data_IF_768534626440
#
_entry.id   IF_768534626440
#
_cell.length_a   1.000
_cell.length_b   1.000
_cell.length_c   1.000
_cell.angle_alpha   90.00
_cell.angle_beta   90.00
_cell.angle_gamma   90.00
#
_symmetry.space_group_name_H-M   'P 1'
#
loop_
_entity.id
_entity.type
_entity.pdbx_description
1 polymer ?
#
# COMPACT_ATOMS: atom_id res chain seq x y z
N UNK A 1 3.54 0.21 -21.48
CA UNK A 1 3.56 0.58 -19.95
C UNK A 1 2.22 -0.24 -19.85
N UNK A 2 1.68 -0.96 -18.97
CA UNK A 2 0.56 -1.07 -18.33
C UNK A 2 -0.39 0.48 -17.99
N UNK A 3 -1.34 -0.20 -18.76
CA UNK A 3 -2.62 0.87 -18.39
C UNK A 3 -3.04 1.36 -16.98
N UNK A 4 -2.91 2.24 -16.25
CA UNK A 4 -3.09 3.16 -14.83
C UNK A 4 -4.67 2.75 -14.64
N UNK A 5 -4.98 2.60 -13.70
CA UNK A 5 -6.31 2.35 -12.83
C UNK A 5 -6.56 3.56 -12.24
N UNK A 6 -6.94 4.64 -11.97
CA UNK A 6 -7.39 5.52 -11.72
C UNK A 6 -7.96 5.36 -9.92
N UNK A 7 -6.94 5.05 -8.92
CA UNK A 7 -7.16 4.88 -7.54
C UNK A 7 -8.35 6.11 -6.60
N UNK A 8 -8.32 7.64 -7.43
CA UNK A 8 -9.00 8.49 -6.72
C UNK A 8 -8.17 8.91 -5.74
N UNK A 9 -6.54 8.84 -5.54
CA UNK A 9 -5.36 9.48 -4.71
C UNK A 9 -4.23 9.86 -5.40
N UNK A 10 -4.48 11.58 -5.63
CA UNK A 10 -3.19 11.74 -6.53
C UNK A 10 -1.79 10.98 -6.41
N UNK A 11 -0.93 10.35 -7.49
CA UNK A 11 0.47 9.80 -7.36
C UNK A 11 0.68 8.52 -7.55
N UNK A 12 -0.80 8.24 -6.81
CA UNK A 12 -1.42 6.89 -6.76
C UNK A 12 -1.32 5.96 -7.89
N UNK A 13 -0.56 4.79 -8.27
CA UNK A 13 -0.89 3.97 -9.30
C UNK A 13 -0.66 2.39 -9.30
N UNK A 14 -2.22 2.16 -9.90
CA UNK A 14 -2.57 0.70 -9.66
C UNK A 14 -2.49 0.56 -11.26
N UNK A 15 -2.11 -0.93 -11.35
CA UNK A 15 -2.06 -1.40 -12.64
C UNK A 15 -1.74 -2.34 -12.70
N UNK A 16 -2.71 -3.60 -13.68
CA UNK A 16 -2.77 -4.98 -13.86
C UNK A 16 -1.24 -5.36 -14.49
N UNK A 17 -0.78 -6.40 -14.11
CA UNK A 17 0.17 -7.67 -14.43
C UNK A 17 -0.43 -8.21 -15.37
N UNK A 18 0.06 -8.22 -16.41
CA UNK A 18 0.07 -9.22 -17.88
C UNK A 18 0.45 -10.32 -17.11
N UNK A 19 0.33 -11.63 -17.23
CA UNK A 19 0.62 -13.39 -17.52
C UNK A 19 1.13 -13.79 -18.51
N UNK A 20 1.88 -14.71 -18.75
CA UNK A 20 1.87 -15.17 -19.94
C UNK A 20 1.89 -16.56 -20.01
N UNK A 21 1.32 -17.03 -20.42
CA UNK A 21 1.02 -18.91 -19.95
C UNK A 21 1.97 -19.21 -20.62
N UNK A 22 2.09 -20.83 -20.34
CA UNK A 22 2.45 -21.65 -21.20
C UNK A 22 2.34 -22.97 -21.09
N UNK A 23 2.87 -24.40 -21.33
CA UNK A 23 2.54 -25.27 -21.19
C UNK A 23 3.05 -26.15 -19.71
N UNK A 24 4.17 -25.10 -19.19
CA UNK A 24 5.17 -24.84 -17.75
C UNK A 24 4.40 -24.59 -17.01
N UNK A 25 3.03 -23.06 -17.23
CA UNK A 25 2.72 -22.63 -16.21
C UNK A 25 2.45 -20.99 -16.52
N UNK A 26 2.65 -20.15 -15.86
CA UNK A 26 3.00 -18.99 -16.24
C UNK A 26 3.69 -18.07 -15.77
N UNK A 27 4.49 -17.25 -16.63
CA UNK A 27 5.21 -16.00 -16.23
C UNK A 27 4.51 -14.79 -16.17
N UNK A 28 5.04 -13.69 -15.18
CA UNK A 28 4.81 -12.31 -14.84
C UNK A 28 5.53 -11.34 -14.54
N UNK A 29 6.51 -10.70 -14.88
CA UNK A 29 7.11 -9.37 -14.53
C UNK A 29 6.46 -8.92 -13.52
N UNK A 30 6.44 -8.85 -12.33
CA UNK A 30 6.40 -7.87 -11.09
C UNK A 30 6.44 -6.57 -10.67
N UNK A 31 7.28 -6.34 -11.46
CA UNK A 31 8.10 -5.17 -11.25
C UNK A 31 9.48 -4.57 -12.14
N UNK A 32 8.98 -3.24 -12.81
CA UNK A 32 9.77 -2.58 -13.64
C UNK A 32 9.77 -1.31 -13.33
N UNK A 33 11.23 -0.43 -13.44
CA UNK A 33 11.47 0.56 -13.27
C UNK A 33 10.81 1.56 -14.37
N UNK A 34 10.71 1.43 -15.23
CA UNK A 34 10.09 2.01 -16.00
C UNK A 34 8.72 1.95 -15.97
N UNK A 35 7.85 1.25 -14.98
CA UNK A 35 6.39 1.52 -15.48
C UNK A 35 5.78 2.77 -14.87
N UNK A 36 7.28 3.51 -13.56
CA UNK A 36 6.93 4.38 -12.80
C UNK A 36 7.46 5.51 -12.82
N UNK A 37 7.60 6.19 -13.53
CA UNK A 37 7.96 7.52 -14.50
C UNK A 37 8.21 8.53 -13.89
N UNK A 38 9.39 8.77 -13.04
CA UNK A 38 9.23 10.12 -12.37
C UNK A 38 9.57 9.26 -10.98
N UNK A 39 9.33 8.43 -10.61
CA UNK A 39 9.80 7.60 -9.62
C UNK A 39 11.15 7.54 -9.00
N UNK A 40 11.75 7.52 -7.61
CA UNK A 40 13.27 6.98 -7.65
C UNK A 40 13.17 5.17 -8.10
N UNK A 41 14.44 4.91 -8.23
CA UNK A 41 15.25 3.26 -7.88
C UNK A 41 14.75 2.80 -6.97
N UNK A 42 14.20 1.41 -6.59
CA UNK A 42 13.51 1.05 -5.84
C UNK A 42 14.66 -0.44 -5.25
N UNK A 43 16.16 0.51 -4.35
CA UNK A 43 16.66 -0.68 -4.40
C UNK A 43 16.50 -1.59 -2.73
N UNK A 44 15.56 -1.75 -2.18
CA UNK A 44 15.06 -2.95 -1.60
C UNK A 44 14.13 -3.23 -1.80
N UNK A 45 13.69 -4.99 -1.65
CA UNK A 45 12.67 -5.84 -2.10
C UNK A 45 12.78 -6.74 -0.71
N UNK A 46 11.22 -6.65 -0.18
CA UNK A 46 11.06 -7.39 0.82
C UNK A 46 9.79 -8.26 0.59
N UNK A 47 9.61 -9.28 1.14
CA UNK A 47 8.42 -10.38 1.10
C UNK A 47 7.89 -10.40 2.40
N UNK A 48 6.37 -10.27 2.94
CA UNK A 48 5.45 -10.22 3.76
C UNK A 48 4.71 -11.00 3.89
N UNK A 49 4.75 -12.67 4.38
CA UNK A 49 3.58 -13.36 4.89
C UNK A 49 2.60 -12.91 5.71
N UNK A 50 1.74 -12.95 5.03
CA UNK A 50 0.52 -12.58 6.50
C UNK A 50 -0.64 -13.95 6.08
N UNK A 51 -0.85 -14.36 7.53
CA UNK A 51 -2.36 -15.26 7.61
C UNK A 51 -3.49 -14.82 7.31
N UNK A 52 -4.33 -14.93 7.31
CA UNK A 52 -5.88 -15.06 7.24
C UNK A 52 -6.30 -13.79 8.31
N UNK A 53 -6.99 -13.09 8.12
CA UNK A 53 -7.31 -12.03 9.42
C UNK A 53 -6.04 -11.08 10.01
N UNK A 54 -4.91 -11.25 9.40
CA UNK A 54 -4.11 -9.74 9.93
C UNK A 54 -3.85 -8.94 9.05
N UNK A 55 -4.27 -7.53 10.26
CA UNK A 55 -4.24 -6.43 9.51
C UNK A 55 -2.93 -6.12 10.03
N UNK A 56 -2.24 -4.97 8.78
CA UNK A 56 -0.69 -4.49 8.64
C UNK A 56 -1.04 -3.08 8.31
N UNK A 57 -0.50 -1.98 9.13
CA UNK A 57 -0.89 -0.75 8.88
C UNK A 57 -1.86 0.06 10.11
N UNK A 58 -2.50 1.50 9.65
CA UNK A 58 -1.99 2.21 8.85
C UNK A 58 -0.63 2.57 8.47
N UNK A 59 0.45 2.52 7.72
CA UNK A 59 1.90 2.74 7.85
C UNK A 59 1.36 3.94 6.97
N UNK A 60 2.50 5.23 7.29
CA UNK A 60 3.09 6.10 6.04
C UNK A 60 4.39 6.85 6.28
N UNK A 61 5.07 7.09 5.12
CA UNK A 61 6.01 7.75 5.39
C UNK A 61 6.48 8.94 4.36
N UNK A 62 7.07 9.81 4.98
CA UNK A 62 7.63 10.81 4.73
C UNK A 62 8.33 11.33 3.18
N UNK A 63 9.35 10.19 3.37
CA UNK A 63 10.24 10.64 2.01
C UNK A 63 9.72 9.00 1.71
N UNK A 64 9.83 7.99 1.69
CA UNK A 64 10.16 6.76 1.08
C UNK A 64 8.32 6.57 0.82
N UNK A 65 8.51 5.92 -0.97
CA UNK A 65 7.97 5.64 -1.64
C UNK A 65 7.41 4.29 -1.65
N UNK A 66 6.47 3.35 -1.97
CA UNK A 66 6.45 2.04 -1.88
C UNK A 66 5.86 1.25 -2.98
N UNK A 67 6.15 0.19 -3.87
CA UNK A 67 5.78 -0.31 -4.77
C UNK A 67 5.14 -1.47 -3.96
N UNK A 68 3.82 -2.11 -4.22
CA UNK A 68 3.23 -2.92 -3.61
C UNK A 68 3.24 -3.93 -4.80
N UNK A 69 3.07 -5.43 -4.69
CA UNK A 69 2.33 -6.39 -5.63
C UNK A 69 1.87 -7.71 -4.50
N UNK A 70 0.72 -7.79 -4.56
CA UNK A 70 0.21 -9.63 -3.43
C UNK A 70 0.41 -10.64 -5.04
N UNK A 71 1.13 -11.38 -4.47
CA UNK A 71 1.82 -12.83 -5.43
C UNK A 71 0.81 -13.76 -5.15
N UNK A 72 -0.13 -13.83 -4.18
CA UNK A 72 -1.27 -15.10 -3.95
C UNK A 72 -1.83 -14.93 -2.70
N UNK A 73 -3.21 -15.21 -3.16
CA UNK A 73 -4.40 -14.85 -1.84
C UNK A 73 -5.19 -13.53 -2.20
N UNK A 74 -5.81 -13.07 -1.35
CA UNK A 74 -7.14 -12.13 -1.21
C UNK A 74 -6.44 -10.85 -0.08
N UNK A 75 -6.06 -9.96 -0.54
CA UNK A 75 -5.68 -8.82 0.15
C UNK A 75 -7.09 -7.75 0.02
N UNK A 76 -7.45 -6.88 1.15
CA UNK A 76 -8.07 -5.44 0.87
C UNK A 76 -6.97 -4.50 1.38
N UNK A 77 -6.84 -3.38 0.58
CA UNK A 77 -6.27 -2.38 0.80
C UNK A 77 -6.58 -0.92 0.61
N UNK A 78 -6.24 -0.47 2.61
CA UNK A 78 -6.88 1.20 2.21
C UNK A 78 -5.48 1.46 2.02
N UNK A 79 -5.69 3.07 1.66
CA UNK A 79 -4.87 3.87 1.47
C UNK A 79 -5.90 5.50 2.35
N UNK A 80 -4.93 6.27 2.31
CA UNK A 80 -4.84 7.42 2.88
C UNK A 80 -4.63 8.90 2.56
N UNK A 81 -4.78 10.03 2.11
CA UNK A 81 -3.97 11.00 1.55
C UNK A 81 -3.95 12.04 2.44
N UNK A 82 -2.29 11.84 3.67
CA UNK A 82 -2.21 12.68 4.39
C UNK A 82 -1.84 14.02 3.88
N UNK A 83 -0.92 13.94 2.75
CA UNK A 83 -0.25 15.09 2.40
C UNK A 83 -1.52 16.85 2.28
N UNK A 84 -1.32 16.99 3.14
CA UNK A 84 -1.47 18.70 3.03
C UNK A 84 -1.07 19.44 1.76
N UNK A 85 -2.09 19.98 1.16
CA UNK A 85 -2.14 21.01 0.00
C UNK A 85 -1.90 20.29 -1.52
N UNK A 86 -2.23 18.69 -0.84
CA UNK A 86 -2.58 17.72 -2.20
C UNK A 86 -3.76 17.91 -2.63
N UNK A 87 -4.06 17.89 -4.27
CA UNK A 87 -5.19 17.85 -4.50
C UNK A 87 -6.10 16.77 -4.42
N UNK A 88 -5.51 15.75 -3.70
CA UNK A 88 -6.68 14.79 -2.51
C UNK A 88 -6.49 14.77 -1.14
N UNK A 89 -6.14 15.83 -0.66
CA UNK A 89 -5.79 15.78 0.47
C UNK A 89 -7.16 15.24 1.20
N UNK A 90 -6.83 14.28 2.11
CA UNK A 90 -8.49 13.81 2.97
C UNK A 90 -9.03 12.45 2.16
N UNK A 91 -8.53 12.24 0.82
CA UNK A 91 -9.20 11.04 0.20
C UNK A 91 -8.92 9.93 0.76
N UNK A 92 -9.32 8.92 0.58
CA UNK A 92 -9.14 7.39 0.81
C UNK A 92 -9.14 6.91 -0.22
N UNK A 93 -9.42 5.56 -0.73
CA UNK A 93 -9.58 4.59 -1.46
C UNK A 93 -9.02 3.01 -0.83
N UNK A 94 -10.08 2.19 -1.76
CA UNK A 94 -10.32 0.73 -0.99
C UNK A 94 -10.24 -0.08 -1.91
N UNK A 95 -9.21 -0.86 -2.15
CA UNK A 95 -8.86 -1.95 -3.22
C UNK A 95 -8.79 -3.21 -2.53
N UNK A 96 -9.59 -3.92 -3.43
CA UNK A 96 -9.89 -5.54 -2.80
C UNK A 96 -8.55 -5.93 -4.06
N UNK A 97 -7.64 -6.46 -4.07
CA UNK A 97 -6.53 -7.34 -4.85
C UNK A 97 -6.82 -9.14 -4.85
N UNK A 98 -7.48 -9.59 -5.37
CA UNK A 98 -7.36 -11.20 -5.71
C UNK A 98 -6.59 -11.87 -7.11
N UNK A 99 -5.33 -11.67 -6.48
CA UNK A 99 -3.64 -11.98 -6.64
C UNK A 99 -3.71 -13.40 -7.37
N UNK A 100 -4.68 -14.51 -7.46
CA UNK A 100 -4.74 -15.73 -8.34
C UNK A 100 -5.59 -15.36 -8.91
N UNK A 101 -6.39 -14.46 -9.28
CA UNK A 101 -7.26 -13.90 -10.69
C UNK A 101 -6.32 -13.37 -11.86
N UNK A 102 -6.05 -12.10 -10.56
CA UNK A 102 -5.79 -10.76 -11.52
C UNK A 102 -4.04 -10.39 -10.72
N UNK A 103 -3.14 -10.29 -10.91
CA UNK A 103 -1.90 -9.72 -9.90
C UNK A 103 -1.99 -7.92 -10.26
N UNK A 104 -1.97 -7.58 -9.76
CA UNK A 104 -1.61 -5.56 -9.82
C UNK A 104 -0.20 -5.39 -8.76
N UNK A 105 0.16 -4.26 -9.92
CA UNK A 105 0.96 -3.53 -9.44
C UNK A 105 0.34 -2.44 -8.59
N UNK A 106 1.29 -1.64 -7.32
CA UNK A 106 0.57 -0.68 -7.02
C UNK A 106 1.68 0.35 -6.33
N UNK A 107 1.74 1.65 -6.76
CA UNK A 107 2.34 2.31 -6.64
C UNK A 107 2.21 3.46 -5.17
N UNK A 108 2.72 3.48 -4.23
CA UNK A 108 2.37 4.41 -2.92
C UNK A 108 3.23 5.38 -3.11
N UNK A 109 3.02 6.78 -2.74
CA UNK A 109 3.79 7.83 -2.67
C UNK A 109 4.10 8.12 -1.47
N UNK A 110 5.63 9.03 -1.07
CA UNK A 110 5.43 9.14 0.25
C UNK A 110 4.35 10.27 0.66
N UNK A 111 4.03 10.62 2.01
CA UNK A 111 2.59 11.16 2.70
C UNK A 111 1.03 10.20 2.38
N UNK A 112 1.34 9.22 1.46
CA UNK A 112 -0.74 8.47 1.57
C UNK A 112 -0.11 7.35 2.85
N UNK A 113 -1.15 7.18 3.54
CA UNK A 113 -1.32 6.58 4.74
C UNK A 113 -2.08 4.76 3.81
N UNK A 114 -0.90 3.80 3.99
CA UNK A 114 -1.31 2.37 3.76
C UNK A 114 -1.47 1.56 4.31
N UNK A 115 -2.29 0.44 4.14
CA UNK A 115 -2.68 -0.71 4.84
C UNK A 115 -3.09 -1.91 4.12
N UNK A 116 -3.29 -2.89 4.80
CA UNK A 116 -3.82 -3.98 4.27
C UNK A 116 -4.41 -5.15 4.95
N UNK A 117 -5.65 -5.74 4.95
CA UNK A 117 -6.48 -7.09 5.77
C UNK A 117 -6.33 -7.87 4.84
N UNK A 118 -5.53 -9.15 4.98
CA UNK A 118 -5.59 -10.67 4.44
C UNK A 118 -6.98 -10.88 5.06
N UNK A 119 -7.75 -11.18 3.52
CA UNK A 119 -8.91 -11.92 3.54
C UNK A 119 -8.91 -13.04 3.70
N UNK A 120 -7.81 -13.55 2.89
CA UNK A 120 -7.19 -14.92 3.45
C UNK A 120 -5.50 -14.78 3.51
N UNK A 121 -4.82 -15.99 3.29
CA UNK A 121 -3.07 -16.49 3.72
C UNK A 121 -2.37 -15.20 2.44
N UNK A 122 -1.88 -14.26 2.24
CA UNK A 122 -1.44 -13.79 1.17
C UNK A 122 0.34 -13.63 0.88
N UNK A 123 0.90 -13.36 0.27
CA UNK A 123 2.19 -13.31 -0.10
C UNK A 123 2.15 -11.93 -0.57
N UNK A 124 2.91 -10.97 0.03
CA UNK A 124 3.12 -9.51 -0.27
C UNK A 124 4.50 -9.23 -0.87
N UNK A 125 4.96 -8.90 -1.93
CA UNK A 125 6.38 -8.64 -2.42
C UNK A 125 5.96 -7.03 -1.71
N UNK A 126 6.75 -6.26 -1.37
CA UNK A 126 6.86 -4.98 -1.92
C UNK A 126 8.34 -4.15 -2.11
N UNK A 127 8.88 -3.60 -2.66
CA UNK A 127 9.80 -2.78 -2.75
C UNK A 127 9.64 -1.55 -2.15
N UNK A 128 10.52 -0.40 -2.08
CA UNK A 128 10.83 0.99 -1.52
C UNK A 128 11.98 1.52 -1.57
N UNK A 129 11.76 2.58 -1.94
CA UNK A 129 12.68 3.31 -3.06
C UNK A 129 14.00 3.90 -1.53
N UNK A 130 13.68 3.63 -0.53
CA UNK A 130 15.17 3.88 1.06
C UNK A 130 15.04 2.37 1.34
N UNK A 131 16.08 2.57 2.07
CA UNK A 131 16.52 1.32 2.50
C UNK A 131 16.15 1.86 3.70
N UNK A 132 15.14 0.47 4.66
CA UNK A 132 15.26 0.71 6.10
C UNK A 132 16.03 1.35 7.01
N UNK A 133 15.33 2.09 7.82
CA UNK A 133 15.98 2.93 8.76
C UNK A 133 15.52 3.40 10.11
N UNK A 134 14.39 2.60 10.51
CA UNK A 134 13.28 2.88 11.08
C UNK A 134 13.16 4.16 11.80
N UNK A 135 13.29 5.16 10.83
CA UNK A 135 13.47 6.74 11.45
C UNK A 135 12.24 7.45 10.48
N UNK A 136 11.49 6.82 9.37
CA UNK A 136 10.66 7.01 8.63
C UNK A 136 9.32 6.16 8.88
N UNK A 137 9.42 5.69 9.89
CA UNK A 137 8.13 4.37 10.13
C UNK A 137 7.13 4.94 11.13
N UNK A 138 5.90 5.99 9.96
CA UNK A 138 4.71 6.26 10.70
C UNK A 138 3.77 5.30 11.00
N UNK A 139 2.94 5.90 11.68
CA UNK A 139 1.41 4.78 11.54
C UNK A 139 0.43 5.42 12.10
N UNK A 140 -1.14 5.05 11.52
CA UNK A 140 -2.54 5.78 12.02
C UNK A 140 -3.02 4.87 12.62
N UNK A 141 -3.55 4.75 13.85
CA UNK A 141 -4.80 3.40 14.15
C UNK A 141 -6.01 3.54 13.39
N UNK A 142 -5.49 1.91 12.74
CA UNK A 142 -6.15 1.64 11.28
C UNK A 142 -7.88 1.34 11.53
N UNK A 143 -8.72 2.06 12.97
CA UNK A 143 -9.96 1.63 12.96
C UNK A 143 -10.40 3.15 13.65
N UNK A 144 -9.71 3.94 12.82
CA UNK A 144 -9.59 5.78 13.53
C UNK A 144 -11.46 6.05 12.49
N UNK A 145 -12.32 6.19 12.86
CA UNK A 145 -13.44 6.48 12.05
C UNK A 145 -12.98 7.58 11.11
N UNK A 146 -12.38 9.04 11.24
CA UNK A 146 -11.83 10.00 10.18
C UNK A 146 -11.25 9.21 9.11
N UNK A 147 -10.59 8.22 9.21
CA UNK A 147 -10.54 7.61 7.83
C UNK A 147 -11.26 7.07 7.06
N UNK A 148 -12.26 6.58 7.69
CA UNK A 148 -13.48 6.56 6.88
C UNK A 148 -13.59 4.93 6.31
N UNK A 149 -12.47 4.32 6.07
CA UNK A 149 -12.39 2.71 5.16
C UNK A 149 -12.77 2.19 5.86
N UNK A 150 -13.61 1.16 4.77
CA UNK A 150 -14.45 0.02 5.57
C UNK A 150 -13.88 -1.16 5.39
N UNK A 151 -13.26 -1.57 6.46
CA UNK A 151 -12.24 -2.75 6.56
C UNK A 151 -12.96 -4.10 6.62
N UNK A 152 -12.83 -5.50 5.72
CA UNK A 152 -13.92 -5.83 5.93
C UNK A 152 -13.62 -7.25 7.25
N UNK A 153 -13.57 -6.69 8.62
CA UNK A 153 -12.78 -7.19 9.20
C UNK A 153 -13.61 -6.91 10.74
N UNK A 154 -13.99 -7.62 11.64
CA UNK A 154 -14.29 -7.78 12.84
C UNK A 154 -13.35 -7.26 14.00
N UNK A 155 -12.17 -8.12 14.14
CA UNK A 155 -10.93 -8.69 15.21
C UNK A 155 -10.01 -8.98 13.99
N UNK A 156 -9.14 -8.00 13.58
CA UNK A 156 -7.60 -7.94 12.94
C UNK A 156 -6.98 -8.57 13.81
N UNK A 157 -6.18 -9.72 13.52
CA UNK A 157 -4.60 -9.95 14.29
C UNK A 157 -3.99 -8.85 13.53
N UNK A 158 -3.61 -8.30 14.65
CA UNK A 158 -2.53 -6.89 14.88
C UNK A 158 -1.06 -7.08 15.13
N UNK A 159 -0.05 -6.52 14.80
CA UNK A 159 1.20 -6.17 15.75
C UNK A 159 1.05 -5.18 16.96
N UNK A 160 2.05 -5.40 17.84
CA UNK A 160 1.79 -4.81 18.96
C UNK A 160 1.64 -3.42 18.65
N UNK A 161 2.66 -2.46 17.39
CA UNK A 161 2.71 -1.91 17.01
C UNK A 161 1.60 -0.78 16.37
N UNK A 162 0.62 -1.69 15.62
CA UNK A 162 -0.74 -0.97 15.07
C UNK A 162 -1.67 -1.04 15.70
N UNK A 163 -1.43 -1.78 16.87
CA UNK A 163 -2.57 -1.55 18.21
C UNK A 163 -2.35 -0.25 19.02
N UNK A 164 -1.29 0.57 18.62
CA UNK A 164 -1.03 1.58 19.48
C UNK A 164 -0.29 2.79 18.52
N UNK A 165 -0.87 2.65 17.33
CA UNK A 165 -0.81 4.05 16.47
C UNK A 165 -1.44 5.19 17.02
N UNK A 166 -1.09 6.47 16.69
CA UNK A 166 -1.85 7.62 17.41
C UNK A 166 -3.33 7.54 16.26
N UNK A 167 -4.09 9.05 16.65
CA UNK A 167 -5.37 8.98 16.21
C UNK A 167 -4.67 9.72 14.89
N UNK A 168 -5.90 9.98 13.82
CA UNK A 168 -5.84 10.27 12.66
C UNK A 168 -5.57 12.46 13.00
N UNK A 169 -6.15 12.43 14.26
CA UNK A 169 -6.10 14.25 14.63
C UNK A 169 -5.03 14.49 14.91
N UNK A 170 -4.12 13.30 15.84
CA UNK A 170 -2.57 13.48 15.83
C UNK A 170 -1.42 13.73 15.20
N UNK A 171 -1.98 12.76 14.32
CA UNK A 171 -1.11 12.84 13.00
C UNK A 171 -1.24 13.85 11.89
N UNK A 172 -2.26 14.43 11.92
CA UNK A 172 -2.67 15.67 11.17
C UNK A 172 -2.08 16.90 11.58
N UNK A 173 -2.06 16.87 12.92
CA UNK A 173 -0.86 18.40 13.49
C UNK A 173 0.71 18.23 12.92
N UNK A 174 0.77 17.45 12.33
CA UNK A 174 2.11 17.18 11.53
C UNK A 174 2.27 16.52 10.33
N UNK A 175 1.56 16.63 9.46
CA UNK A 175 1.29 15.79 8.17
C UNK A 175 2.05 16.31 7.30
N UNK A 176 2.63 15.67 6.25
CA UNK A 176 3.41 15.46 5.61
C UNK A 176 2.85 16.71 4.30
N UNK A 177 3.99 17.61 3.65
CA UNK A 177 3.78 18.46 2.73
C UNK A 177 3.72 17.61 1.09
N UNK A 178 2.45 18.20 0.38
CA UNK A 178 2.35 17.47 -1.00
C UNK A 178 3.65 18.58 -1.17
N UNK A 179 4.72 17.87 -2.06
CA UNK A 179 5.44 18.57 -2.83
C UNK A 179 6.77 18.77 -2.35
N UNK A 180 7.23 18.04 -1.36
CA UNK A 180 8.35 17.90 -0.81
C UNK A 180 8.77 16.71 -0.98
#
# INVERSE_FOLDING_TARGET
MPENVDVGIHGVVLFPLTPHPDDRGSFTEVYRHEWLPGSRVMPQSNLSLSKAKVLRGLHFHREQADYWCVLSGTAFIGLYDLRSGSPTEGKRAEITVVADERRQGLFIPPGVAHGFYATTEIALQYLVDQYFSGADEYGIAWDDPGLGIEWPAEDPILSERDRNNPRLDEVLKDAPDFGR
#
